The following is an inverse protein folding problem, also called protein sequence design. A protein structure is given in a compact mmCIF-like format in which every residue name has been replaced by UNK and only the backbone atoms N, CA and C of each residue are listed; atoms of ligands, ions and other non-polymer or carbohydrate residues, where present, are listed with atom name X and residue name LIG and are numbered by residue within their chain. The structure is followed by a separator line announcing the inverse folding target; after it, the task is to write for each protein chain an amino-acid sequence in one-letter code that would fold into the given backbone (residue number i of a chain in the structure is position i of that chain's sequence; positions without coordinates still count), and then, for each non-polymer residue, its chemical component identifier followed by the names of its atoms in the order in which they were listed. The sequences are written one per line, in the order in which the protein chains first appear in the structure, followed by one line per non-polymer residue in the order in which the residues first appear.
data_IF_843443513062
#
_entry.id   IF_843443513062
#
_cell.length_a   1.000
_cell.length_b   1.000
_cell.length_c   1.000
_cell.angle_alpha   90.00
_cell.angle_beta   90.00
_cell.angle_gamma   90.00
#
_symmetry.space_group_name_H-M   'P 1'
#
loop_
_entity.id
_entity.type
_entity.pdbx_description
1 polymer ?
#
# COMPACT_ATOMS: atom_id res chain seq x y z
N UNK A 1 -76.18 -3.04 -2.58
CA UNK A 1 -75.39 -3.34 -1.49
C UNK A 1 -73.58 -3.04 -2.41
N UNK A 2 -73.53 -1.82 -1.85
CA UNK A 2 -72.38 -1.26 -2.52
C UNK A 2 -70.85 -1.46 -1.70
N UNK A 3 -70.23 -2.71 -2.47
CA UNK A 3 -68.74 -2.93 -2.09
C UNK A 3 -67.51 -1.05 -2.96
N UNK A 4 -67.30 -0.18 -1.88
CA UNK A 4 -66.29 0.05 -2.20
C UNK A 4 -65.13 -0.35 -1.73
N UNK A 5 -64.03 -0.06 -2.99
CA UNK A 5 -62.74 -0.49 -2.64
C UNK A 5 -61.62 1.23 -3.45
N UNK A 6 -61.46 1.41 -2.51
CA UNK A 6 -60.65 2.83 -3.07
C UNK A 6 -59.19 2.03 -3.11
N UNK A 7 -58.06 3.14 -4.38
CA UNK A 7 -57.39 3.51 -5.04
C UNK A 7 -56.04 3.20 -3.96
N UNK A 8 -55.01 1.64 -4.66
CA UNK A 8 -53.63 1.81 -4.58
C UNK A 8 -52.98 3.18 -5.15
N UNK A 9 -52.67 3.71 -3.61
CA UNK A 9 -51.34 4.85 -4.12
C UNK A 9 -50.13 4.36 -4.47
N UNK A 10 -50.02 4.46 -5.69
CA UNK A 10 -48.35 4.81 -5.82
C UNK A 10 -47.49 5.51 -4.54
N UNK A 11 -46.86 4.49 -4.00
CA UNK A 11 -45.66 5.03 -2.71
C UNK A 11 -44.76 4.61 -3.23
N UNK A 12 -43.99 5.42 -3.99
CA UNK A 12 -42.66 5.14 -4.35
C UNK A 12 -41.61 4.26 -2.91
N UNK A 13 -41.29 2.92 -3.91
CA UNK A 13 -40.19 1.76 -2.62
C UNK A 13 -38.92 2.61 -3.12
N UNK A 14 -38.37 3.32 -2.30
CA UNK A 14 -37.48 3.60 -1.78
C UNK A 14 -36.36 2.75 -1.34
N UNK A 15 -35.90 1.91 -1.83
CA UNK A 15 -35.02 0.54 -1.90
C UNK A 15 -33.81 1.35 -1.24
N UNK A 16 -33.68 0.78 0.15
CA UNK A 16 -32.62 1.26 0.88
C UNK A 16 -31.68 -0.31 0.24
N UNK A 17 -30.46 0.85 -0.59
CA UNK A 17 -28.88 -0.46 -0.96
C UNK A 17 -28.62 -0.55 0.35
N UNK A 18 -28.72 -2.24 0.59
CA UNK A 18 -27.97 -2.49 1.67
C UNK A 18 -26.57 -1.59 1.98
N UNK A 19 -26.06 -1.53 2.85
CA UNK A 19 -24.91 -0.39 2.99
C UNK A 19 -23.55 -1.70 2.75
N UNK A 20 -23.81 -2.52 2.81
CA UNK A 20 -23.17 -4.05 2.86
C UNK A 20 -22.86 -3.86 0.99
N UNK A 21 -24.10 -4.06 -0.10
CA UNK A 21 -23.58 -3.42 -1.40
C UNK A 21 -22.99 -2.59 -2.02
N UNK A 22 -23.58 -0.78 -1.01
CA UNK A 22 -23.21 -0.18 -1.49
C UNK A 22 -21.55 -0.43 -1.51
N UNK A 23 -20.69 -0.71 -0.51
CA UNK A 23 -19.66 -0.93 0.05
C UNK A 23 -18.99 -2.04 -1.10
N UNK A 24 -19.12 -2.99 -1.44
CA UNK A 24 -18.98 -3.64 -2.46
C UNK A 24 -18.96 -3.38 -4.05
N UNK A 25 -20.11 -2.66 -4.00
CA UNK A 25 -20.03 -1.75 -5.58
C UNK A 25 -18.61 -0.67 -5.26
N UNK A 26 -18.53 -0.19 -4.64
CA UNK A 26 -17.01 1.07 -4.10
C UNK A 26 -16.07 0.38 -4.60
N UNK A 27 -15.82 -0.23 -4.08
CA UNK A 27 -14.78 -1.33 -4.10
C UNK A 27 -14.65 -1.97 -5.40
N UNK A 28 -15.27 -2.71 -6.00
CA UNK A 28 -15.36 -3.57 -7.37
C UNK A 28 -14.88 -2.21 -8.05
N UNK A 29 -15.71 -1.16 -8.15
CA UNK A 29 -15.44 0.61 -8.94
C UNK A 29 -13.98 0.80 -8.52
N UNK A 30 -13.81 0.89 -7.45
CA UNK A 30 -12.23 1.46 -7.19
C UNK A 30 -11.28 -0.11 -8.19
N UNK A 31 -11.00 -0.85 -8.27
CA UNK A 31 -10.69 -2.16 -8.36
C UNK A 31 -10.54 -2.07 -10.02
N UNK A 32 -11.91 -2.15 -10.89
CA UNK A 32 -12.29 -2.17 -12.11
C UNK A 32 -11.21 -0.63 -12.43
N UNK A 33 -11.35 0.71 -11.85
CA UNK A 33 -11.11 1.99 -12.63
C UNK A 33 -9.32 1.51 -12.28
N UNK A 34 -8.60 1.31 -11.11
CA UNK A 34 -7.55 1.25 -10.60
C UNK A 34 -6.61 0.04 -12.02
N UNK A 35 -7.17 -1.05 -11.92
CA UNK A 35 -7.23 -1.98 -13.04
C UNK A 35 -6.89 -1.81 -14.46
N UNK A 36 -7.90 -1.08 -15.60
CA UNK A 36 -8.21 -0.66 -16.30
C UNK A 36 -6.92 0.37 -16.32
N UNK A 37 -6.70 1.84 -15.63
CA UNK A 37 -5.53 2.50 -16.29
C UNK A 37 -4.73 2.03 -16.12
N UNK A 38 -4.11 0.89 -15.06
CA UNK A 38 -2.86 0.14 -15.67
C UNK A 38 -2.84 -0.30 -16.57
N UNK A 39 -3.59 -1.10 -17.02
CA UNK A 39 -3.76 -1.88 -18.60
C UNK A 39 -3.52 -0.98 -19.47
N UNK A 40 -3.68 0.98 -19.28
CA UNK A 40 -3.72 1.67 -19.78
C UNK A 40 -4.83 1.58 -21.01
N UNK A 41 -6.31 0.75 -20.54
CA UNK A 41 -7.22 0.88 -21.26
C UNK A 41 -8.42 2.06 -21.07
N UNK A 42 -8.95 2.89 -22.14
CA UNK A 42 -9.99 3.56 -22.15
C UNK A 42 -11.24 2.73 -21.81
N UNK A 43 -12.45 3.49 -21.01
CA UNK A 43 -13.65 2.57 -20.58
C UNK A 43 -14.41 1.86 -22.25
N UNK A 44 -13.99 2.54 -23.46
CA UNK A 44 -14.76 1.80 -24.29
C UNK A 44 -13.60 0.58 -24.99
N UNK A 45 -12.65 1.05 -24.57
CA UNK A 45 -12.07 -1.03 -24.92
C UNK A 45 -12.38 -1.40 -24.14
N UNK A 46 -12.60 -1.42 -22.61
CA UNK A 46 -12.37 -2.61 -21.84
C UNK A 46 -14.39 -2.82 -22.19
N UNK A 47 -15.23 -2.22 -22.70
CA UNK A 47 -16.74 -2.73 -23.18
C UNK A 47 -16.97 -2.85 -24.32
N UNK A 48 -15.99 -2.71 -25.01
CA UNK A 48 -15.97 -3.65 -26.39
C UNK A 48 -15.09 -5.06 -26.25
N UNK A 49 -14.09 -5.18 -25.10
CA UNK A 49 -13.84 -6.56 -25.08
C UNK A 49 -14.62 -7.68 -24.14
N UNK A 50 -15.16 -6.80 -23.32
CA UNK A 50 -16.32 -7.39 -22.47
C UNK A 50 -17.23 -8.11 -23.05
N UNK A 51 -17.73 -7.14 -24.30
CA UNK A 51 -19.07 -7.57 -25.11
C UNK A 51 -20.17 -6.74 -23.88
N UNK A 52 -19.92 -5.88 -23.56
CA UNK A 52 -20.72 -4.80 -22.78
C UNK A 52 -21.34 -3.48 -23.22
N UNK A 53 -22.15 -2.64 -22.47
CA UNK A 53 -22.08 -1.51 -23.24
C UNK A 53 -21.33 -0.34 -22.60
N UNK A 54 -20.59 0.47 -22.88
CA UNK A 54 -19.50 1.35 -22.12
C UNK A 54 -20.23 2.28 -20.97
N UNK A 55 -22.06 2.20 -20.96
CA UNK A 55 -22.43 3.23 -20.24
C UNK A 55 -22.98 2.01 -18.69
N UNK A 56 -22.50 0.34 -19.03
CA UNK A 56 -22.35 -0.08 -18.05
C UNK A 56 -21.13 0.12 -17.23
N UNK A 57 -19.93 -0.19 -17.96
CA UNK A 57 -18.84 -0.18 -17.65
C UNK A 57 -18.44 1.14 -16.56
N UNK A 58 -18.94 2.33 -17.38
CA UNK A 58 -19.38 3.63 -16.39
C UNK A 58 -20.06 3.54 -15.06
N UNK A 59 -21.18 3.06 -15.38
CA UNK A 59 -22.05 2.80 -14.01
C UNK A 59 -21.50 1.73 -12.93
N UNK A 60 -20.71 0.96 -13.36
CA UNK A 60 -19.79 0.12 -12.35
C UNK A 60 -18.59 1.16 -12.15
N UNK A 61 -17.94 1.74 -12.74
CA UNK A 61 -16.79 2.51 -12.08
C UNK A 61 -17.29 3.58 -11.34
N UNK A 62 -18.67 4.00 -11.52
CA UNK A 62 -18.92 5.12 -9.87
C UNK A 62 -19.37 4.17 -9.14
N UNK A 63 -19.44 2.68 -8.75
CA UNK A 63 -20.54 2.11 -8.23
C UNK A 63 -21.56 1.84 -8.31
N UNK A 64 -22.58 2.22 -9.10
CA UNK A 64 -23.81 2.46 -9.43
C UNK A 64 -24.03 0.79 -9.78
N UNK A 65 -23.34 0.14 -10.54
CA UNK A 65 -23.97 -1.36 -11.10
C UNK A 65 -22.19 -2.03 -10.76
N UNK A 66 -22.77 -3.39 -9.86
CA UNK A 66 -22.40 -4.68 -9.44
C UNK A 66 -22.34 -5.49 -11.03
N UNK A 67 -21.42 -6.02 -11.54
CA UNK A 67 -21.31 -6.47 -12.66
C UNK A 67 -21.23 -7.99 -12.32
N UNK A 68 -22.08 -8.88 -13.47
CA UNK A 68 -21.85 -10.32 -12.80
C UNK A 68 -20.34 -10.98 -12.74
N UNK A 69 -20.54 -12.19 -12.09
CA UNK A 69 -19.47 -12.91 -11.32
C UNK A 69 -18.72 -13.21 -13.56
N UNK A 70 -19.50 -13.40 -14.25
CA UNK A 70 -18.82 -13.80 -15.41
C UNK A 70 -18.02 -12.78 -16.01
N UNK A 71 -18.55 -11.32 -16.24
CA UNK A 71 -17.43 -10.43 -16.62
C UNK A 71 -16.64 -10.36 -15.39
N UNK A 72 -16.99 -10.31 -14.50
CA UNK A 72 -15.90 -9.68 -13.44
C UNK A 72 -14.61 -11.26 -13.45
N UNK A 73 -14.68 -11.83 -13.95
CA UNK A 73 -13.90 -13.08 -14.34
C UNK A 73 -13.24 -12.51 -15.56
N UNK A 74 -13.74 -12.54 -16.78
CA UNK A 74 -13.28 -11.58 -17.79
C UNK A 74 -12.30 -10.57 -18.00
N UNK A 75 -13.13 -9.98 -16.99
CA UNK A 75 -12.25 -8.61 -16.47
C UNK A 75 -10.91 -8.34 -16.14
N UNK A 76 -11.05 -9.90 -14.77
CA UNK A 76 -9.51 -10.06 -14.44
C UNK A 76 -8.89 -10.19 -15.40
N UNK A 77 -8.86 -11.75 -16.22
CA UNK A 77 -8.01 -12.26 -17.31
C UNK A 77 -7.78 -10.73 -18.29
N UNK A 78 -8.45 -10.20 -18.37
CA UNK A 78 -8.41 -9.03 -19.15
C UNK A 78 -7.28 -7.91 -19.17
N UNK A 79 -7.14 -7.72 -17.48
CA UNK A 79 -6.05 -6.78 -17.17
C UNK A 79 -5.17 -7.34 -16.32
N UNK A 80 -4.80 -8.38 -16.36
CA UNK A 80 -4.17 -9.53 -15.49
C UNK A 80 -4.42 -9.31 -14.22
N UNK A 81 -5.60 -8.82 -13.31
CA UNK A 81 -5.55 -9.09 -11.71
C UNK A 81 -5.99 -10.17 -11.56
N UNK A 82 -5.65 -10.70 -9.89
CA UNK A 82 -6.04 -11.92 -9.54
C UNK A 82 -8.01 -11.55 -9.17
N UNK A 83 -8.77 -12.44 -9.12
CA UNK A 83 -10.34 -12.41 -8.82
C UNK A 83 -10.06 -12.17 -7.35
N UNK A 84 -9.14 -12.35 -6.69
CA UNK A 84 -9.64 -11.94 -5.36
C UNK A 84 -8.89 -11.39 -4.56
N UNK A 85 -8.51 -9.94 -5.90
CA UNK A 85 -8.65 -8.19 -5.20
C UNK A 85 -9.88 -8.19 -4.60
N UNK A 86 -11.26 -8.60 -5.69
CA UNK A 86 -12.73 -8.18 -4.50
C UNK A 86 -12.36 -8.71 -3.17
N UNK A 87 -11.90 -9.60 -2.50
CA UNK A 87 -11.67 -10.01 -1.51
C UNK A 87 -10.97 -9.29 -0.56
N UNK A 88 -9.69 -9.36 -1.15
CA UNK A 88 -8.17 -8.16 -0.57
C UNK A 88 -8.73 -6.88 -0.18
N UNK A 89 -9.38 -6.36 -1.39
CA UNK A 89 -9.89 -5.25 -1.99
C UNK A 89 -8.71 -4.34 -2.35
N UNK A 90 -7.83 -4.59 -2.71
CA UNK A 90 -6.16 -4.45 -3.33
C UNK A 90 -6.03 -5.14 -4.55
N UNK A 91 -4.96 -4.63 -5.87
CA UNK A 91 -4.53 -5.29 -6.99
C UNK A 91 -2.99 -5.52 -6.39
N UNK A 92 -2.48 -7.02 -6.16
CA UNK A 92 -1.47 -7.33 -6.20
C UNK A 92 -1.11 -8.54 -7.39
N UNK A 93 0.33 -8.75 -7.80
CA UNK A 93 1.09 -9.83 -8.42
C UNK A 93 1.92 -10.73 -7.68
N UNK A 94 2.69 -9.55 -6.32
CA UNK A 94 3.82 -9.86 -5.98
C UNK A 94 5.02 -10.13 -6.77
N UNK A 95 5.53 -9.02 -7.61
CA UNK A 95 6.63 -9.15 -8.44
C UNK A 95 7.71 -8.56 -7.96
N UNK A 96 8.95 -8.51 -7.79
CA UNK A 96 9.92 -8.06 -7.32
C UNK A 96 10.12 -6.04 -8.03
N UNK A 97 10.32 -5.30 -6.96
CA UNK A 97 10.59 -3.85 -7.24
C UNK A 97 12.04 -3.60 -8.11
N UNK A 98 11.48 -2.88 -9.53
CA UNK A 98 12.88 -2.39 -10.26
C UNK A 98 12.72 -0.74 -10.46
N UNK A 99 14.08 -0.67 -10.60
CA UNK A 99 14.00 0.78 -10.33
C UNK A 99 13.62 1.42 -12.16
N UNK A 100 14.00 0.67 -13.21
CA UNK A 100 13.48 0.59 -14.70
C UNK A 100 12.00 -0.44 -14.80
N UNK A 101 11.31 0.45 -14.30
CA UNK A 101 9.85 -0.51 -14.50
C UNK A 101 9.22 -0.42 -15.49
N UNK A 102 9.07 -1.35 -16.21
CA UNK A 102 8.29 -1.61 -17.41
C UNK A 102 7.12 -0.38 -18.04
N UNK A 103 6.23 -0.71 -16.71
CA UNK A 103 5.68 -0.30 -16.55
C UNK A 103 5.22 1.15 -16.19
N UNK A 104 4.94 2.12 -17.41
CA UNK A 104 5.18 3.56 -17.00
C UNK A 104 4.20 4.09 -15.65
N UNK A 105 3.71 4.86 -15.65
CA UNK A 105 2.37 5.64 -15.25
C UNK A 105 1.41 5.33 -15.63
N UNK A 106 1.04 4.13 -16.90
CA UNK A 106 0.14 3.91 -17.34
C UNK A 106 -1.27 4.46 -17.04
N UNK A 107 -2.04 5.42 -17.89
CA UNK A 107 -3.05 5.87 -17.45
C UNK A 107 -3.46 6.61 -16.32
N UNK A 108 -2.50 6.25 -15.61
CA UNK A 108 -2.80 7.33 -14.10
C UNK A 108 -1.92 8.50 -13.98
N UNK A 109 -2.81 9.56 -13.28
CA UNK A 109 -2.54 10.82 -13.28
C UNK A 109 -1.32 11.19 -12.05
N UNK A 110 -0.05 11.11 -12.62
CA UNK A 110 1.21 11.48 -11.63
C UNK A 110 1.76 12.74 -11.34
N UNK A 111 1.98 13.63 -10.39
CA UNK A 111 3.14 14.38 -11.17
C UNK A 111 5.14 14.00 -11.33
N UNK A 112 5.29 14.73 -12.28
CA UNK A 112 6.61 14.01 -12.89
C UNK A 112 7.85 14.22 -11.88
N UNK A 113 7.61 14.64 -10.66
CA UNK A 113 8.43 14.79 -9.36
C UNK A 113 8.41 13.03 -8.81
N UNK A 114 7.23 12.11 -8.91
CA UNK A 114 6.64 11.06 -8.67
C UNK A 114 7.82 9.77 -9.80
N UNK A 115 7.53 10.08 -10.53
CA UNK A 115 8.24 9.12 -11.86
C UNK A 115 9.44 8.78 -12.23
N UNK A 116 10.10 9.67 -11.59
CA UNK A 116 11.52 9.15 -12.23
C UNK A 116 12.30 8.15 -10.78
N UNK A 117 13.24 7.23 -10.98
CA UNK A 117 14.01 6.52 -9.79
C UNK A 117 12.85 5.97 -9.21
N UNK A 118 11.92 5.10 -9.27
CA UNK A 118 10.34 4.62 -8.98
C UNK A 118 11.03 3.38 -8.25
N UNK A 119 11.24 3.47 -7.20
CA UNK A 119 11.94 2.28 -6.40
C UNK A 119 11.51 2.10 -5.10
N UNK A 120 10.40 2.66 -4.97
CA UNK A 120 9.48 2.02 -4.23
C UNK A 120 8.26 1.34 -4.79
N UNK A 121 7.71 0.46 -3.90
CA UNK A 121 5.99 -0.04 -4.04
C UNK A 121 5.21 0.63 -3.68
N UNK A 122 3.98 0.61 -3.90
CA UNK A 122 2.68 1.51 -2.97
C UNK A 122 2.76 0.32 -1.61
N UNK A 123 2.93 -0.66 -1.76
CA UNK A 123 2.85 -1.75 0.02
C UNK A 123 4.11 -1.02 0.40
N UNK A 124 5.58 -0.96 0.39
CA UNK A 124 6.22 -0.65 0.98
C UNK A 124 5.75 1.26 2.31
N UNK A 125 4.98 1.32 1.22
CA UNK A 125 4.58 2.74 1.59
C UNK A 125 3.19 2.64 2.57
N UNK A 126 2.23 1.60 2.29
CA UNK A 126 1.30 1.02 3.80
C UNK A 126 1.40 1.59 4.86
N UNK A 127 2.54 1.82 5.88
CA UNK A 127 2.54 2.15 6.72
C UNK A 127 2.23 3.46 6.78
N UNK A 128 2.78 4.28 5.60
CA UNK A 128 2.49 5.73 6.29
C UNK A 128 1.40 5.98 5.63
N UNK A 129 1.07 5.46 4.53
CA UNK A 129 -0.61 6.01 3.57
C UNK A 129 -2.03 5.18 5.17
N UNK A 130 -1.30 4.36 5.73
CA UNK A 130 -2.69 4.30 7.16
C UNK A 130 -2.63 4.82 7.96
N UNK A 131 -1.54 5.27 8.44
CA UNK A 131 -0.77 6.54 9.55
C UNK A 131 -1.71 7.46 9.31
N UNK A 132 -1.65 7.94 7.76
CA UNK A 132 -2.20 9.34 7.32
C UNK A 132 -3.77 9.38 7.47
N UNK A 133 -4.23 8.27 6.92
CA UNK A 133 -5.13 7.79 6.64
C UNK A 133 -6.19 7.76 8.14
N UNK A 134 -5.44 7.44 8.76
CA UNK A 134 -6.36 7.62 10.57
C UNK A 134 -6.07 8.52 11.40
N UNK A 135 -5.53 9.83 10.97
CA UNK A 135 -5.44 10.96 11.58
C UNK A 135 -6.37 11.51 10.71
N UNK A 136 -6.01 11.63 9.43
CA UNK A 136 -7.13 12.94 8.60
C UNK A 136 -8.40 11.85 7.96
N UNK A 137 -8.43 10.90 7.63
CA UNK A 137 -9.86 9.89 7.29
C UNK A 137 -9.76 9.88 6.00
N UNK A 138 -10.09 9.17 5.00
CA UNK A 138 -10.23 8.58 3.45
C UNK A 138 -10.58 10.13 2.47
N UNK A 139 -11.05 11.29 3.09
CA UNK A 139 -11.52 12.57 2.65
C UNK A 139 -10.08 13.34 2.57
N UNK A 140 -9.46 13.29 4.12
CA UNK A 140 -8.56 13.74 3.96
C UNK A 140 -7.49 13.38 3.18
N UNK A 141 -6.94 12.17 3.14
CA UNK A 141 -6.38 11.57 2.35
C UNK A 141 -6.55 11.49 0.55
N UNK A 142 -8.30 11.73 0.17
CA UNK A 142 -7.84 12.11 -1.38
C UNK A 142 -7.94 13.40 -1.73
N UNK A 143 -8.14 14.73 -0.59
CA UNK A 143 -7.82 16.00 -0.89
C UNK A 143 -5.52 16.07 -0.55
N UNK A 144 -5.36 14.82 0.27
CA UNK A 144 -3.56 15.20 -0.11
C UNK A 144 -3.05 15.11 -1.42
N UNK A 145 -3.91 13.44 -1.50
CA UNK A 145 -3.36 12.81 -2.99
C UNK A 145 -3.76 13.75 -4.24
N UNK A 146 -5.51 14.66 -4.26
CA UNK A 146 -5.23 15.45 -5.19
C UNK A 146 -4.19 16.84 -4.93
N UNK A 147 -3.47 17.20 -3.73
CA UNK A 147 -2.62 18.44 -4.02
C UNK A 147 -1.55 17.91 -4.40
N UNK A 148 -1.04 17.13 -3.93
CA UNK A 148 0.30 16.28 -4.72
C UNK A 148 -0.06 15.60 -6.22
N UNK A 149 -1.04 15.64 -6.65
CA UNK A 149 -1.45 15.12 -8.41
C UNK A 149 -1.22 13.65 -8.72
N UNK A 150 -1.21 13.41 -7.46
CA UNK A 150 -1.42 11.69 -7.07
C UNK A 150 -2.80 10.86 -7.41
N UNK A 151 -3.22 10.27 -8.80
CA UNK A 151 -4.41 9.93 -8.51
C UNK A 151 -4.76 8.16 -7.85
N UNK A 152 -5.99 9.04 -6.74
CA UNK A 152 -5.96 7.50 -6.18
C UNK A 152 -6.72 6.27 -6.51
N UNK A 153 -6.97 6.29 -7.56
CA UNK A 153 -7.15 4.71 -8.15
C UNK A 153 -5.40 4.24 -8.02
N UNK A 154 -4.20 4.88 -8.22
CA UNK A 154 -2.73 4.71 -8.20
C UNK A 154 -2.60 3.64 -6.91
N UNK A 155 -3.00 4.19 -5.96
CA UNK A 155 -2.55 3.35 -4.71
C UNK A 155 -3.33 2.37 -4.46
N UNK A 156 -4.35 1.65 -5.24
CA UNK A 156 -5.22 0.26 -5.33
C UNK A 156 -4.32 -0.68 -5.64
N UNK A 157 -3.41 -0.51 -6.53
CA UNK A 157 -2.32 -1.81 -6.80
C UNK A 157 -1.31 -1.22 -5.68
N UNK A 158 -1.02 -2.88 -5.03
CA UNK A 158 0.05 -2.53 -4.06
C UNK A 158 1.68 -2.74 -4.80
N UNK A 159 1.64 -2.96 -6.26
CA UNK A 159 2.52 -3.12 -7.06
C UNK A 159 3.07 -2.25 -7.90
N UNK A 160 2.45 -0.88 -7.91
CA UNK A 160 2.78 0.06 -9.01
C UNK A 160 4.02 0.58 -7.71
N UNK A 161 4.71 1.41 -8.42
CA UNK A 161 5.90 1.45 -7.98
C UNK A 161 5.91 2.97 -8.34
N UNK A 162 6.34 4.02 -7.32
CA UNK A 162 6.83 5.51 -7.04
C UNK A 162 8.10 5.26 -6.39
N UNK A 163 8.63 6.72 -6.65
CA UNK A 163 9.61 6.78 -5.71
C UNK A 163 9.94 8.24 -4.14
N UNK A 164 10.50 7.55 -3.71
CA UNK A 164 10.73 8.42 -2.52
C UNK A 164 10.36 9.59 -2.31
N UNK A 165 10.45 10.59 -3.21
CA UNK A 165 9.59 11.74 -2.43
C UNK A 165 8.20 11.58 -2.06
N UNK A 166 7.18 10.64 -2.79
CA UNK A 166 5.94 10.55 -2.47
C UNK A 166 5.92 10.12 -0.58
N UNK A 167 7.19 9.35 -0.25
CA UNK A 167 7.04 9.39 1.17
C UNK A 167 7.25 9.87 1.97
N UNK A 168 8.29 11.20 1.37
CA UNK A 168 9.15 11.99 2.45
C UNK A 168 7.92 13.53 2.34
N UNK A 169 6.91 13.52 1.00
CA UNK A 169 5.66 14.59 1.14
C UNK A 169 4.52 14.30 2.28
N UNK A 170 4.35 12.86 2.21
CA UNK A 170 3.40 12.18 3.50
C UNK A 170 3.97 12.52 4.58
N UNK A 171 5.38 12.29 5.00
CA UNK A 171 5.90 12.28 6.13
C UNK A 171 6.07 14.01 6.70
N UNK A 172 6.66 14.50 5.86
CA UNK A 172 6.91 15.73 6.20
C UNK A 172 5.38 16.74 6.48
N UNK A 173 4.67 16.51 5.65
CA UNK A 173 3.14 16.83 6.35
C UNK A 173 2.39 16.52 7.48
N UNK A 174 2.87 15.29 7.71
CA UNK A 174 2.15 14.53 8.90
C UNK A 174 3.03 15.47 10.13
N UNK A 175 4.87 15.48 9.67
CA UNK A 175 5.45 16.16 11.11
C UNK A 175 5.49 17.68 11.20
N UNK A 176 4.67 18.66 10.04
CA UNK A 176 4.40 20.07 10.05
C UNK A 176 2.76 19.99 10.94
N UNK A 177 2.34 19.30 10.55
CA UNK A 177 1.09 19.48 11.47
C UNK A 177 1.31 18.82 12.60
N UNK A 178 2.70 18.64 12.97
CA UNK A 178 2.55 18.12 14.61
C UNK A 178 2.16 16.50 14.68
N UNK A 179 2.12 15.49 13.72
CA UNK A 179 1.38 14.13 14.15
C UNK A 179 2.81 13.22 14.34
N UNK A 180 3.14 13.57 13.58
CA UNK A 180 4.56 12.34 13.17
C UNK A 180 5.50 12.92 14.32
N UNK A 181 5.94 11.79 15.33
CA UNK A 181 6.68 12.22 16.23
C UNK A 181 7.76 10.84 16.47
N UNK A 182 8.68 11.56 17.54
CA UNK A 182 9.28 10.14 17.55
C UNK A 182 8.76 9.08 18.48
N UNK A 183 7.10 9.47 19.11
CA UNK A 183 6.73 8.62 20.07
C UNK A 183 5.93 7.85 18.92
N UNK A 184 5.27 8.03 17.98
CA UNK A 184 4.18 8.09 17.14
C UNK A 184 5.18 7.08 15.84
N UNK A 185 6.34 6.98 16.13
CA UNK A 185 7.13 5.54 15.47
C UNK A 185 6.35 4.62 15.40
N UNK A 186 6.35 4.06 16.52
CA UNK A 186 5.83 2.29 16.92
C UNK A 186 4.33 2.73 16.49
N UNK A 187 3.49 3.40 16.36
CA UNK A 187 2.25 3.46 15.75
C UNK A 187 1.97 3.33 14.33
N UNK A 188 2.78 4.48 14.27
CA UNK A 188 3.45 4.13 12.50
C UNK A 188 3.61 2.89 11.97
N UNK A 189 4.53 2.18 12.22
CA UNK A 189 5.41 0.91 12.18
C UNK A 189 4.04 -0.40 12.56
N UNK A 190 3.36 0.37 13.06
CA UNK A 190 1.83 -1.29 13.48
C UNK A 190 1.69 -1.47 12.28
N UNK A 191 1.50 -0.58 11.49
CA UNK A 191 1.03 -1.23 9.78
C UNK A 191 1.54 -2.82 9.49
N UNK A 192 3.00 -2.88 9.19
CA UNK A 192 4.16 -3.81 9.38
C UNK A 192 4.37 -5.53 9.93
N UNK A 193 2.68 -5.14 10.48
CA UNK A 193 2.13 -6.71 11.22
C UNK A 193 0.70 -6.69 10.23
N UNK A 194 0.64 -5.87 9.40
CA UNK A 194 -1.18 -6.24 8.49
C UNK A 194 -0.90 -7.05 7.39
N UNK A 195 -2.04 -8.34 7.32
CA UNK A 195 -2.24 -8.45 6.25
C UNK A 195 -2.20 -7.91 5.23
N UNK A 196 -2.32 -6.58 5.00
CA UNK A 196 -2.32 -5.44 3.97
C UNK A 196 -1.38 -5.33 3.44
N UNK A 197 -0.16 -5.01 4.37
CA UNK A 197 1.16 -4.94 4.01
C UNK A 197 1.88 -5.58 3.41
N UNK A 198 1.53 -7.21 3.57
CA UNK A 198 2.30 -8.30 2.89
C UNK A 198 1.62 -8.65 2.18
N UNK A 199 0.38 -8.86 1.72
CA UNK A 199 -0.66 -9.19 1.02
C UNK A 199 -0.21 -10.82 1.20
N UNK A 200 0.24 -11.97 -0.25
CA UNK A 200 -0.05 -12.78 -0.41
C UNK A 200 1.38 -13.41 0.54
N UNK A 201 2.54 -12.65 0.89
CA UNK A 201 3.59 -13.06 1.32
C UNK A 201 3.27 -13.19 3.26
N UNK A 202 2.45 -12.41 3.69
CA UNK A 202 1.97 -12.41 4.81
C UNK A 202 1.53 -13.92 5.50
N UNK A 203 0.92 -14.85 4.90
CA UNK A 203 0.64 -15.89 5.47
C UNK A 203 2.11 -16.96 5.10
N UNK A 204 3.32 -16.66 4.48
CA UNK A 204 4.66 -17.49 4.76
C UNK A 204 5.48 -16.70 6.26
N UNK A 205 5.18 -15.48 5.97
CA UNK A 205 5.46 -14.66 6.87
C UNK A 205 5.11 -15.37 8.29
N UNK A 206 3.27 -15.74 8.98
CA UNK A 206 3.21 -15.95 9.73
C UNK A 206 3.57 -16.95 10.10
N UNK A 207 3.81 -18.42 9.27
CA UNK A 207 4.24 -19.44 9.57
C UNK A 207 5.92 -19.93 9.60
N UNK A 208 6.35 -18.41 9.80
CA UNK A 208 8.10 -19.20 10.07
C UNK A 208 7.69 -18.62 12.12
N UNK A 209 8.50 -19.80 12.52
CA UNK A 209 8.60 -19.77 14.06
C UNK A 209 9.73 -18.92 14.25
N UNK A 210 10.30 -18.41 15.17
CA UNK A 210 10.86 -17.57 16.40
C UNK A 210 11.51 -16.20 15.57
N UNK A 211 11.36 -15.07 16.52
CA UNK A 211 11.26 -13.49 15.62
C UNK A 211 12.30 -13.03 14.74
N UNK A 212 13.44 -13.66 14.79
CA UNK A 212 15.08 -13.31 14.17
C UNK A 212 14.82 -13.64 12.44
N UNK A 213 13.69 -15.29 13.13
CA UNK A 213 14.38 -16.20 11.66
C UNK A 213 12.74 -15.61 10.52
N UNK A 214 11.73 -14.91 11.47
CA UNK A 214 11.05 -14.09 10.29
C UNK A 214 11.43 -12.39 10.06
N UNK A 215 12.11 -12.02 10.83
CA UNK A 215 12.87 -11.05 10.43
C UNK A 215 14.11 -11.55 9.54
N UNK A 216 14.76 -12.18 9.18
CA UNK A 216 15.41 -13.23 8.47
C UNK A 216 14.69 -13.60 6.88
N UNK A 217 13.35 -13.95 6.95
CA UNK A 217 12.91 -13.99 5.75
C UNK A 217 11.61 -13.05 5.23
N UNK A 218 11.59 -11.37 5.90
CA UNK A 218 11.25 -10.47 5.79
C UNK A 218 12.60 -9.23 4.70
N UNK A 219 13.50 -9.77 5.30
CA UNK A 219 14.96 -9.37 4.64
C UNK A 219 15.25 -9.91 3.52
N UNK A 220 15.00 -10.99 3.23
CA UNK A 220 14.98 -11.53 1.98
C UNK A 220 14.32 -11.84 0.80
N UNK A 221 12.98 -10.90 1.21
CA UNK A 221 12.04 -10.37 0.44
C UNK A 221 12.05 -9.01 0.16
N UNK A 222 12.81 -8.46 1.13
CA UNK A 222 12.96 -6.64 0.83
C UNK A 222 12.62 -6.17 -0.48
N UNK A 223 13.42 -7.45 -1.43
CA UNK A 223 13.29 -6.59 -3.39
C UNK A 223 11.42 -6.46 -3.39
N UNK A 224 10.80 -7.50 -2.43
CA UNK A 224 9.26 -7.26 -2.89
C UNK A 224 8.07 -5.85 -2.21
N UNK A 225 9.46 -5.32 -1.85
CA UNK A 225 8.62 -3.97 -1.25
C UNK A 225 9.24 -2.27 -2.24
N UNK A 226 11.14 -2.43 -1.94
CA UNK A 226 11.61 -1.49 -2.86
C UNK A 226 12.99 -2.44 -3.51
N UNK A 227 13.71 -1.55 -4.28
CA UNK A 227 14.92 -1.22 -4.39
C UNK A 227 15.68 -0.11 -4.55
N UNK A 228 15.08 0.88 -3.10
CA UNK A 228 15.74 1.96 -2.91
C UNK A 228 17.02 1.96 -1.65
N UNK A 229 17.12 0.43 -0.90
CA UNK A 229 17.87 0.20 -0.37
C UNK A 229 18.63 -1.24 -0.54
N UNK A 230 19.69 -1.75 -0.25
CA UNK A 230 20.38 -3.18 -0.31
C UNK A 230 20.42 -3.53 1.17
N UNK A 231 19.83 -4.48 1.47
CA UNK A 231 19.49 -5.14 3.12
C UNK A 231 20.73 -6.29 2.83
N UNK A 232 21.13 -6.42 3.78
CA UNK A 232 22.26 -7.39 3.97
C UNK A 232 22.17 -7.95 5.43
N UNK A 233 22.01 -9.18 5.53
CA UNK A 233 22.34 -9.88 7.10
C UNK A 233 24.11 -10.04 7.32
N UNK A 234 24.41 -9.16 7.87
CA UNK A 234 25.85 -9.45 8.43
C UNK A 234 26.28 -10.34 9.40
N UNK A 235 25.75 -10.61 10.45
CA UNK A 235 25.50 -11.64 11.34
C UNK A 235 23.92 -12.44 11.89
N UNK A 236 24.27 -13.85 12.29
CA UNK A 236 22.95 -14.27 12.90
C UNK A 236 23.29 -15.62 13.58
N UNK A 237 22.54 -15.53 14.73
CA UNK A 237 22.74 -16.42 15.79
C UNK A 237 21.06 -16.68 15.89
N UNK A 238 20.97 -17.89 17.15
CA UNK A 238 19.99 -17.80 17.73
C UNK A 238 18.90 -16.87 18.98
N UNK A 239 20.11 -16.39 18.91
CA UNK A 239 19.76 -14.94 20.06
C UNK A 239 20.04 -13.56 19.05
N UNK A 240 20.56 -13.63 18.38
CA UNK A 240 20.83 -11.51 17.31
C UNK A 240 20.76 -12.40 16.48
N UNK A 241 20.28 -11.20 15.57
CA UNK A 241 21.15 -10.57 14.26
C UNK A 241 20.82 -9.43 13.49
N UNK A 242 22.22 -9.04 12.91
CA UNK A 242 22.70 -7.57 12.67
C UNK A 242 22.72 -7.54 11.25
N UNK A 243 21.90 -6.58 11.17
CA UNK A 243 22.41 -5.90 9.74
C UNK A 243 22.16 -5.14 8.96
N UNK A 244 22.87 -5.02 8.42
CA UNK A 244 23.26 -3.26 7.46
C UNK A 244 21.96 -2.91 6.46
N UNK A 245 21.73 -1.42 6.24
CA UNK A 245 20.91 -1.22 5.11
C UNK A 245 21.85 -0.14 4.24
N UNK A 246 22.11 -0.62 3.09
CA UNK A 246 22.75 0.52 2.12
C UNK A 246 21.96 1.51 1.20
N UNK A 247 21.85 2.67 1.19
CA UNK A 247 21.02 3.51 0.01
C UNK A 247 21.77 3.09 -1.08
N UNK A 248 21.05 2.81 -2.14
CA UNK A 248 21.18 2.66 -3.81
C UNK A 248 21.85 4.04 -4.06
N UNK A 249 22.63 3.32 -5.47
CA UNK A 249 23.39 4.89 -5.93
C UNK A 249 22.25 6.05 -6.62
N UNK A 250 21.15 5.61 -7.04
CA UNK A 250 20.11 6.48 -7.03
C UNK A 250 19.66 7.75 -6.54
N UNK A 251 19.52 6.90 -5.05
CA UNK A 251 19.14 8.09 -3.93
C UNK A 251 19.94 9.26 -3.75
N UNK A 252 21.19 8.93 -4.63
CA UNK A 252 21.81 10.60 -4.58
C UNK A 252 21.06 11.76 -5.42
N UNK A 253 19.89 11.74 -5.99
CA UNK A 253 19.19 12.14 -6.47
C UNK A 253 18.22 12.78 -5.65
N UNK A 254 17.94 12.23 -4.56
CA UNK A 254 16.95 12.45 -3.24
C UNK A 254 17.28 13.34 -2.47
N UNK A 255 16.89 14.01 -1.94
CA UNK A 255 17.05 15.42 -0.49
C UNK A 255 16.23 14.24 0.60
N UNK A 256 16.95 13.10 0.86
CA UNK A 256 16.02 12.97 1.91
C UNK A 256 16.62 12.61 3.44
N UNK A 257 17.77 13.30 3.51
CA UNK A 257 18.30 13.68 4.70
C UNK A 257 18.82 14.97 4.97
N UNK A 258 17.48 15.70 4.48
CA UNK A 258 17.02 16.70 5.10
C UNK A 258 16.83 17.47 6.18
N UNK A 259 17.45 18.57 6.74
CA UNK A 259 16.43 18.86 8.24
C UNK A 259 15.31 18.72 9.24
N UNK A 260 14.44 19.02 7.76
CA UNK A 260 12.90 18.72 7.94
C UNK A 260 12.73 16.97 8.67
N UNK A 261 13.24 16.05 7.69
CA UNK A 261 13.11 14.81 8.42
C UNK A 261 13.98 14.11 9.09
N UNK A 262 15.06 14.97 9.14
CA UNK A 262 16.02 14.07 10.28
C UNK A 262 16.38 12.82 10.02
N UNK A 263 16.86 12.20 11.17
CA UNK A 263 16.74 10.39 10.83
C UNK A 263 15.45 9.93 10.96
N UNK A 264 14.48 9.97 10.85
CA UNK A 264 12.99 9.87 10.44
C UNK A 264 12.93 8.19 9.69
N UNK A 265 13.85 8.46 8.49
CA UNK A 265 13.58 6.92 8.21
C UNK A 265 14.52 5.68 8.63
N UNK A 266 15.70 6.50 9.61
CA UNK A 266 16.32 5.66 10.03
C UNK A 266 15.71 4.80 11.30
N UNK A 267 15.09 6.25 12.31
CA UNK A 267 14.16 5.69 13.33
C UNK A 267 12.61 4.42 13.17
N UNK A 268 12.26 5.29 12.03
CA UNK A 268 11.20 4.53 11.27
C UNK A 268 11.57 2.55 10.88
N UNK A 269 12.79 2.54 10.53
CA UNK A 269 13.10 1.76 10.14
C UNK A 269 13.53 0.68 11.46
N UNK A 270 14.04 0.99 12.33
CA UNK A 270 14.47 0.16 13.72
C UNK A 270 12.85 -0.09 13.93
N UNK A 271 12.08 0.67 13.97
CA UNK A 271 10.86 0.18 14.31
C UNK A 271 9.70 -0.84 13.93
N UNK A 272 9.72 -0.14 12.40
CA UNK A 272 9.64 -1.49 11.15
C UNK A 272 10.12 -3.08 11.98
N UNK A 273 11.41 -2.76 12.01
CA UNK A 273 11.62 -4.19 11.86
C UNK A 273 11.64 -5.02 13.48
N UNK A 274 11.64 -3.81 14.73
CA UNK A 274 11.27 -4.23 16.03
C UNK A 274 9.78 -4.55 16.06
N UNK A 275 8.93 -4.30 15.83
CA UNK A 275 7.71 -4.86 15.73
C UNK A 275 7.38 -5.56 14.84
N UNK A 276 8.20 -5.61 13.48
CA UNK A 276 7.86 -7.17 12.92
C UNK A 276 8.43 -8.37 13.32
N UNK A 277 9.25 -8.47 13.70
CA UNK A 277 9.94 -9.51 14.37
C UNK A 277 9.44 -9.89 15.86
N UNK A 278 9.45 -9.29 16.63
CA UNK A 278 8.06 -9.54 17.80
C UNK A 278 7.19 -9.36 17.84
N UNK A 279 6.11 -9.41 16.36
CA UNK A 279 4.95 -9.35 16.84
C UNK A 279 3.85 -10.70 17.47
N UNK A 280 4.35 -11.84 16.87
CA UNK A 280 3.83 -12.69 17.67
C UNK A 280 4.47 -13.40 19.11
N UNK A 281 5.29 -12.58 19.61
CA UNK A 281 6.09 -12.86 21.33
C UNK A 281 5.95 -11.73 21.93
N UNK A 282 5.18 -11.28 22.32
CA UNK A 282 4.63 -9.62 23.15
C UNK A 282 5.06 -10.14 24.38
N UNK A 283 5.83 -11.28 25.09
CA UNK A 283 6.21 -11.25 26.20
C UNK A 283 7.52 -11.64 26.19
N UNK A 284 8.35 -11.60 24.87
CA UNK A 284 9.56 -11.99 24.66
C UNK A 284 10.17 -10.66 24.17
N UNK A 285 11.20 -9.41 25.28
CA UNK A 285 11.51 -8.02 24.96
C UNK A 285 12.66 -8.32 24.01
N UNK A 286 12.51 -7.69 22.96
CA UNK A 286 13.68 -7.64 21.87
C UNK A 286 14.30 -6.51 22.15
N UNK A 287 15.54 -6.28 22.36
CA UNK A 287 16.41 -5.15 22.20
C UNK A 287 16.97 -4.81 20.57
N UNK A 288 17.01 -3.97 20.12
CA UNK A 288 17.68 -3.27 18.77
C UNK A 288 18.38 -2.25 19.44
N UNK A 289 19.42 -2.20 19.15
CA UNK A 289 20.99 -1.42 19.14
C UNK A 289 21.11 -0.77 17.65
N UNK A 290 21.07 0.30 17.26
CA UNK A 290 21.75 1.17 16.52
C UNK A 290 22.97 0.65 16.55
N UNK A 291 24.24 0.30 15.74
CA UNK A 291 25.82 0.89 15.37
C UNK A 291 26.51 1.23 14.72
N UNK A 292 25.90 1.84 13.41
CA UNK A 292 25.76 2.58 13.02
C UNK A 292 24.99 2.93 11.66
N UNK A 293 24.49 5.14 11.70
CA UNK A 293 23.62 5.30 11.45
C UNK A 293 23.72 6.48 10.30
N UNK A 294 22.89 6.21 9.07
CA UNK A 294 23.49 6.86 7.82
C UNK A 294 23.57 8.26 7.90
N UNK A 295 22.80 8.73 8.55
CA UNK A 295 22.36 9.91 9.47
C UNK A 295 22.82 11.11 9.95
N UNK A 296 24.25 9.84 10.49
CA UNK A 296 24.85 10.68 11.82
C UNK A 296 26.58 10.43 10.79
N UNK A 297 26.90 10.05 9.97
CA UNK A 297 27.79 10.14 9.29
C UNK A 297 28.36 9.19 8.78
N UNK A 298 27.39 7.49 8.83
CA UNK A 298 28.05 6.58 8.35
C UNK A 298 27.72 6.49 6.59
N UNK A 299 27.88 5.47 6.30
CA UNK A 299 27.58 4.74 4.95
C UNK A 299 26.50 3.99 4.56
N UNK A 300 25.86 3.63 5.64
CA UNK A 300 24.46 2.86 6.09
C UNK A 300 24.31 3.05 7.01
N UNK A 301 22.93 1.94 7.61
CA UNK A 301 22.73 1.64 8.73
C UNK A 301 23.05 0.79 8.96
N UNK A 302 23.67 0.68 10.45
CA UNK A 302 23.54 -1.33 11.11
C UNK A 302 23.28 -1.03 12.28
N UNK A 303 22.52 -2.02 12.62
CA UNK A 303 21.21 -2.49 13.60
C UNK A 303 21.59 -4.22 14.21
N UNK A 304 21.55 -4.40 15.43
CA UNK A 304 21.63 -5.56 16.07
C UNK A 304 20.50 -5.56 16.41
N UNK A 305 19.62 -6.57 16.58
CA UNK A 305 18.61 -7.29 17.58
C UNK A 305 18.46 -8.28 17.81
N UNK A 306 18.22 -8.66 19.28
CA UNK A 306 18.55 -9.59 19.91
C UNK A 306 17.38 -10.28 20.79
N UNK A 307 17.21 -11.14 21.14
CA UNK A 307 16.21 -11.90 21.59
C UNK A 307 16.48 -11.69 22.97
N UNK A 308 15.99 -11.14 24.23
CA UNK A 308 16.13 -11.09 25.74
C UNK A 308 15.49 -12.23 26.21
#
# INVERSE_FOLDING_TARGET
MECYLPGLNHQASGIRVNTQEKLSAERIATLMRAARKRAGLGQVDIAQKLGISQGAVSRTEHGILIPSAPIWFDFCKLTDISPDSLVTGFIEKSSPALLESPQGTAGFKIHSRYTTDRGSKIRAMLPFLSFFESIYGSQGMKQFLASIRVDPDFIVDHDNQINLNFCMDIASRLIKDGHLKARSLGRLAKAANQRESHGSMHSHYDSVDGALNRLQVLLRNARFYECNFDYKIEDFSSTSIQLSVTPNEHLKRFNYKNDELGDLLCRYKQHYFQQFAFAKSPSKEGQLIEKECLFHGGTRCVYEISVV
#
